data_IF_111833453841
#
_entry.id   IF_111833453841
#
_cell.length_a   1.000
_cell.length_b   1.000
_cell.length_c   1.000
_cell.angle_alpha   90.00
_cell.angle_beta   90.00
_cell.angle_gamma   90.00
#
_symmetry.space_group_name_H-M   'P 1'
#
loop_
_entity.id
_entity.type
_entity.pdbx_description
1 polymer ?
#
# COMPACT_ATOMS: atom_id res chain seq x y z
N UNK A 1 16.37 -14.31 -2.70
CA UNK A 1 16.23 -13.17 -2.43
C UNK A 1 16.87 -12.41 -1.49
N UNK A 2 16.55 -11.55 -1.42
CA UNK A 2 17.53 -10.52 -0.24
C UNK A 2 16.96 -10.50 0.81
N UNK A 3 17.36 -10.57 2.23
CA UNK A 3 16.62 -10.38 3.38
C UNK A 3 15.84 -9.35 3.57
N UNK A 4 16.25 -8.01 2.85
CA UNK A 4 14.99 -6.87 2.93
C UNK A 4 13.91 -7.30 1.88
N UNK A 5 14.34 -7.58 1.28
CA UNK A 5 12.74 -8.03 -0.06
C UNK A 5 12.17 -9.21 0.61
N UNK A 6 12.96 -10.22 1.48
CA UNK A 6 11.85 -11.01 2.36
C UNK A 6 10.89 -9.88 3.28
N UNK A 7 11.59 -9.10 3.97
CA UNK A 7 10.88 -8.82 5.32
C UNK A 7 10.36 -7.76 4.67
N UNK A 8 10.05 -7.16 3.86
CA UNK A 8 9.30 -6.16 3.13
C UNK A 8 7.74 -7.38 2.73
N UNK A 9 7.86 -8.37 1.67
CA UNK A 9 7.27 -9.27 1.11
C UNK A 9 6.50 -9.77 2.69
N UNK A 10 7.14 -9.92 3.78
CA UNK A 10 6.32 -10.49 4.88
C UNK A 10 5.40 -9.20 5.34
N UNK A 11 5.79 -7.89 5.63
CA UNK A 11 5.27 -6.79 5.64
C UNK A 11 3.89 -6.69 5.12
N UNK A 12 3.84 -6.56 3.59
CA UNK A 12 2.44 -6.43 2.81
C UNK A 12 1.71 -7.67 3.10
N UNK A 13 2.26 -8.84 3.27
CA UNK A 13 1.05 -10.07 3.28
C UNK A 13 0.64 -9.45 5.13
N UNK A 14 1.36 -8.86 6.03
CA UNK A 14 0.82 -8.50 7.09
C UNK A 14 -0.90 -7.67 6.95
N UNK A 15 -0.51 -6.88 5.81
CA UNK A 15 -1.60 -5.92 5.05
C UNK A 15 -3.11 -6.25 5.41
N UNK A 16 -2.47 -7.42 4.39
CA UNK A 16 -3.95 -8.77 4.01
C UNK A 16 -4.36 -8.79 4.89
N UNK A 17 -3.48 -9.81 5.99
CA UNK A 17 -4.09 -10.41 7.52
C UNK A 17 -5.06 -9.31 8.20
N UNK A 18 -4.40 -7.86 8.01
CA UNK A 18 -4.82 -6.98 9.26
C UNK A 18 -6.13 -6.95 8.56
N UNK A 19 -6.36 -6.91 7.37
CA UNK A 19 -7.74 -6.48 6.73
C UNK A 19 -8.80 -7.54 6.68
N UNK A 20 -8.43 -8.66 6.50
CA UNK A 20 -9.41 -9.90 6.57
C UNK A 20 -9.73 -10.13 7.94
N UNK A 21 -8.66 -10.15 9.29
CA UNK A 21 -9.11 -10.35 10.17
C UNK A 21 -9.88 -9.15 10.87
N UNK A 22 -9.82 -7.92 10.20
CA UNK A 22 -11.16 -6.61 10.75
C UNK A 22 -11.88 -6.50 10.04
N UNK A 23 -12.74 -6.89 8.53
CA UNK A 23 -13.58 -6.76 8.20
C UNK A 23 -14.80 -6.68 8.66
N UNK A 24 -15.13 -8.01 9.81
CA UNK A 24 -16.24 -7.35 10.49
C UNK A 24 -16.69 -7.16 11.98
N UNK A 25 -15.83 -5.86 12.15
CA UNK A 25 -15.15 -5.44 13.44
C UNK A 25 -15.60 -4.42 13.32
N UNK A 26 -15.00 -3.40 11.66
CA UNK A 26 -14.25 -2.09 11.28
C UNK A 26 -15.10 -1.75 10.44
N UNK A 27 -15.54 -0.50 10.22
CA UNK A 27 -15.90 0.20 9.22
C UNK A 27 -15.08 0.42 7.96
N UNK A 28 -15.34 0.45 6.91
CA UNK A 28 -14.44 0.68 5.67
C UNK A 28 -13.40 2.00 5.61
N UNK A 29 -13.58 2.66 6.64
CA UNK A 29 -12.52 4.05 6.79
C UNK A 29 -11.65 3.35 7.65
N UNK A 30 -11.55 2.63 8.72
CA UNK A 30 -11.28 2.39 9.32
C UNK A 30 -10.30 1.02 9.15
N UNK A 31 -10.61 0.67 8.28
CA UNK A 31 -9.59 -0.57 7.52
C UNK A 31 -9.00 -0.01 6.59
N UNK A 32 -9.31 0.89 5.77
CA UNK A 32 -8.65 2.03 4.96
C UNK A 32 -7.15 2.36 6.00
N UNK A 33 -7.63 3.00 6.94
CA UNK A 33 -6.73 3.58 8.01
C UNK A 33 -5.83 2.39 8.15
N UNK A 34 -6.14 1.16 8.53
CA UNK A 34 -5.26 0.26 8.89
C UNK A 34 -4.46 -0.42 7.77
N UNK A 35 -5.25 -0.79 6.86
CA UNK A 35 -4.19 -0.94 5.34
C UNK A 35 -3.07 0.08 5.19
N UNK A 36 -3.62 1.50 5.52
CA UNK A 36 -2.44 2.66 5.20
C UNK A 36 -1.55 2.57 6.11
N UNK A 37 -1.70 2.36 7.26
CA UNK A 37 -0.63 2.55 8.20
C UNK A 37 0.62 1.43 7.97
N UNK A 38 -0.18 -0.15 7.94
CA UNK A 38 1.03 -1.11 7.57
C UNK A 38 1.84 -0.76 6.77
N UNK A 39 0.93 -0.45 5.50
CA UNK A 39 1.60 0.12 4.18
C UNK A 39 3.00 0.44 4.69
N UNK A 40 2.28 1.75 4.90
CA UNK A 40 3.48 3.30 5.01
C UNK A 40 4.60 2.28 6.43
N UNK A 41 4.76 1.59 7.12
CA UNK A 41 5.35 0.46 7.69
C UNK A 41 6.02 -0.35 6.79
N UNK A 42 5.16 -1.01 6.22
CA UNK A 42 6.19 -1.69 5.02
C UNK A 42 7.22 -1.22 4.34
N UNK A 43 6.71 -0.06 3.31
CA UNK A 43 7.71 0.76 2.75
C UNK A 43 8.88 1.66 3.94
N UNK A 44 8.61 1.66 5.24
CA UNK A 44 10.18 2.16 5.73
C UNK A 44 10.87 0.85 5.62
N UNK A 45 11.21 -0.13 5.46
CA UNK A 45 12.07 -1.30 5.06
C UNK A 45 12.96 -1.25 4.11
N UNK A 46 12.41 -0.33 2.83
CA UNK A 46 13.06 -0.46 1.83
C UNK A 46 13.48 1.35 1.67
N UNK A 47 14.40 1.26 0.40
CA UNK A 47 14.47 2.63 0.02
C UNK A 47 13.27 2.66 -0.92
N UNK A 48 13.03 4.16 -0.79
CA UNK A 48 12.19 4.89 -1.85
C UNK A 48 12.23 6.34 -1.99
N UNK A 49 11.93 6.78 -2.94
CA UNK A 49 12.08 8.01 -3.17
C UNK A 49 10.74 8.93 -4.04
N UNK A 50 10.12 10.19 -3.53
CA UNK A 50 9.31 10.97 -4.11
C UNK A 50 9.27 11.89 -4.07
N UNK A 51 9.01 12.67 -5.24
CA UNK A 51 9.72 14.05 -5.92
C UNK A 51 8.77 14.50 -6.78
N UNK A 52 8.26 15.96 -6.12
CA UNK A 52 7.08 16.85 -6.90
C UNK A 52 6.00 16.50 -5.98
N UNK A 53 5.88 16.18 -5.01
CA UNK A 53 5.16 16.04 -3.42
C UNK A 53 4.48 18.00 -4.12
N UNK A 54 4.97 18.80 -3.56
CA UNK A 54 4.33 20.09 -3.75
C UNK A 54 3.51 20.35 -4.22
N UNK A 55 3.96 19.96 -5.63
CA UNK A 55 2.49 19.77 -6.82
C UNK A 55 0.78 18.83 -6.55
N UNK A 56 1.24 18.39 -5.37
CA UNK A 56 -0.10 17.44 -5.18
C UNK A 56 -1.28 18.29 -5.12
N UNK A 57 -2.44 18.35 -5.25
CA UNK A 57 -3.38 18.91 -5.22
C UNK A 57 -3.67 19.47 -3.95
N UNK A 58 -4.49 20.68 -3.51
CA UNK A 58 -4.86 20.33 -2.06
C UNK A 58 -6.39 21.05 -1.93
N UNK A 59 -7.07 20.63 -1.24
CA UNK A 59 -8.49 20.87 -0.67
C UNK A 59 -9.05 21.29 -2.00
N UNK A 60 -8.98 20.38 -2.78
CA UNK A 60 -10.09 19.91 -3.74
C UNK A 60 -10.01 18.48 -4.52
N UNK A 61 -10.92 17.88 -5.15
CA UNK A 61 -11.72 17.04 -5.80
C UNK A 61 -10.70 16.70 -6.91
N UNK A 62 -9.87 15.28 -7.06
CA UNK A 62 -9.03 15.12 -7.96
C UNK A 62 -9.37 13.52 -8.42
N UNK A 63 -8.59 13.41 -9.73
CA UNK A 63 -8.18 12.04 -10.57
C UNK A 63 -7.06 11.82 -10.69
N UNK A 64 -6.71 11.04 -10.06
CA UNK A 64 -4.91 10.61 -10.27
C UNK A 64 -4.77 9.47 -11.30
N UNK A 65 -4.07 9.91 -12.28
CA UNK A 65 -3.50 8.64 -13.35
C UNK A 65 -1.98 8.31 -12.98
N UNK A 66 -1.80 7.00 -13.64
CA UNK A 66 0.01 6.68 -13.14
C UNK A 66 -0.29 5.25 -13.62
N UNK A 67 1.42 5.31 -13.64
CA UNK A 67 1.49 3.56 -14.58
C UNK A 67 1.25 2.74 -13.80
N UNK A 68 1.04 1.90 -14.01
CA UNK A 68 0.12 0.48 -13.79
C UNK A 68 1.61 -0.73 -13.36
N UNK A 69 2.38 -1.10 -12.78
CA UNK A 69 3.24 -2.45 -12.40
C UNK A 69 2.59 -3.58 -13.23
N UNK A 70 3.02 -4.33 -13.63
CA UNK A 70 2.91 -5.60 -14.36
C UNK A 70 2.99 -6.41 -12.71
N UNK A 71 1.87 -7.32 -13.16
CA UNK A 71 2.01 -8.58 -11.66
C UNK A 71 2.96 -9.39 -11.47
N UNK A 72 3.43 -9.56 -10.54
CA UNK A 72 4.17 -10.62 -10.03
C UNK A 72 4.09 -11.37 -8.93
N UNK A 73 4.75 -12.89 -9.37
CA UNK A 73 3.90 -14.35 -8.69
C UNK A 73 4.24 -13.60 -7.14
N UNK A 74 5.28 -12.80 -6.73
CA UNK A 74 5.63 -12.73 -4.82
C UNK A 74 4.69 -11.91 -4.40
N UNK A 75 3.70 -11.16 -5.33
CA UNK A 75 2.67 -10.38 -4.85
C UNK A 75 1.30 -11.00 -4.77
N UNK A 76 1.27 -12.41 -5.07
CA UNK A 76 0.05 -13.46 -4.91
C UNK A 76 0.04 -14.12 -3.73
N UNK A 77 -0.93 -13.35 -3.09
CA UNK A 77 -1.39 -13.88 -1.88
C UNK A 77 -1.69 -15.58 -1.41
N UNK A 78 -3.03 -15.62 -2.34
CA UNK A 78 -3.85 -16.45 -2.79
C UNK A 78 -4.52 -16.72 -4.13
N UNK A 79 -5.48 -17.39 -4.19
CA UNK A 79 -6.19 -17.95 -5.33
C UNK A 79 -6.46 -16.80 -6.12
N UNK A 80 -7.38 -16.10 -4.82
CA UNK A 80 -8.60 -14.56 -5.00
C UNK A 80 -7.83 -13.44 -4.83
N UNK A 81 -6.44 -13.51 -4.66
CA UNK A 81 -5.97 -12.07 -3.66
C UNK A 81 -4.66 -11.73 -4.21
N UNK A 82 -4.23 -10.43 -4.75
CA UNK A 82 -3.26 -10.01 -5.32
C UNK A 82 -2.37 -8.85 -4.61
N UNK A 83 -1.52 -8.54 -3.99
CA UNK A 83 -1.20 -7.06 -3.85
C UNK A 83 -0.72 -6.10 -4.77
N UNK A 84 -1.23 -4.98 -5.36
CA UNK A 84 -0.79 -4.11 -6.39
C UNK A 84 -0.10 -3.43 -5.45
N UNK A 85 0.97 -3.33 -6.02
CA UNK A 85 2.02 -2.28 -5.12
C UNK A 85 2.03 -1.04 -5.51
N UNK A 86 1.78 -0.83 -6.44
CA UNK A 86 1.35 0.80 -7.34
C UNK A 86 0.15 1.28 -6.36
N UNK A 87 -0.24 0.66 -6.65
CA UNK A 87 -1.58 1.30 -6.12
C UNK A 87 -1.76 1.76 -4.73
N UNK A 88 -1.10 0.65 -3.57
CA UNK A 88 -0.92 0.23 -2.55
C UNK A 88 0.14 1.49 -1.80
N UNK A 89 1.24 1.81 -2.43
CA UNK A 89 1.85 3.33 -2.77
C UNK A 89 1.31 4.18 -2.70
N UNK A 90 0.46 5.08 -4.12
CA UNK A 90 0.12 6.04 -4.02
C UNK A 90 -1.10 6.51 -2.96
N UNK A 91 -2.05 5.13 -2.83
CA UNK A 91 -2.82 5.59 -1.67
C UNK A 91 -2.65 5.83 0.06
N UNK A 92 -1.24 4.98 0.09
CA UNK A 92 -0.43 5.54 1.28
C UNK A 92 0.45 5.95 1.56
N UNK A 93 1.21 6.31 0.76
CA UNK A 93 2.54 6.90 0.94
C UNK A 93 2.42 8.34 0.28
N UNK A 94 1.48 8.55 -0.23
CA UNK A 94 1.25 10.01 -1.26
C UNK A 94 0.04 10.67 -0.73
N UNK A 95 -1.24 10.00 -1.24
CA UNK A 95 -2.43 10.62 -0.80
C UNK A 95 -2.54 10.23 0.91
N UNK A 96 -2.51 9.27 1.82
CA UNK A 96 -2.54 9.82 3.11
C UNK A 96 -1.67 10.61 3.81
N UNK A 97 -0.75 10.55 3.15
CA UNK A 97 0.91 11.00 3.58
C UNK A 97 0.95 12.28 3.98
N UNK A 98 0.70 12.95 2.73
CA UNK A 98 0.82 14.44 1.71
C UNK A 98 -0.78 15.05 1.99
#
# INVERSE_FOLDING_TARGET
>A
MKKVDELFLISLKEVFNSVINSSDNYSAEEIRSICSKKTQKAFSRVNYEIRGSENLPKNQSSIFIYNHLDNHPNYIVSDKFQITLDSHFISSMILDKY
#
